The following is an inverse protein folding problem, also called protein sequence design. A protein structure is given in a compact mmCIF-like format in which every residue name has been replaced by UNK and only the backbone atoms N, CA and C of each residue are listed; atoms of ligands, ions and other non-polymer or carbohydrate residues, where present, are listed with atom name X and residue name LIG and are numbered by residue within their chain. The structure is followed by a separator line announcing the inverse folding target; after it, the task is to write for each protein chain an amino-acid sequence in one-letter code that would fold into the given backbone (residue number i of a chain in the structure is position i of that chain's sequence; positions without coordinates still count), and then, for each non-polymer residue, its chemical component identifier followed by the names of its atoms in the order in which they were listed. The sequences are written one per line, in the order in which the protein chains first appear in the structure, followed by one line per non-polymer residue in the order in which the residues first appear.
data_IF_391135992110
#
_entry.id   IF_391135992110
#
_cell.length_a   1.000
_cell.length_b   1.000
_cell.length_c   1.000
_cell.angle_alpha   90.00
_cell.angle_beta   90.00
_cell.angle_gamma   90.00
#
_symmetry.space_group_name_H-M   'P 1'
#
loop_
_entity.id
_entity.type
_entity.pdbx_description
1 polymer ?
#
# COMPACT_ATOMS: atom_id res chain seq x y z
N UNK A 1 11.83 -24.44 11.40
CA UNK A 1 11.02 -24.87 12.57
C UNK A 1 11.73 -26.20 12.53
N UNK A 2 11.73 -26.85 13.74
CA UNK A 2 11.60 -28.17 14.02
C UNK A 2 10.17 -28.50 14.20
N UNK A 3 9.10 -29.43 14.08
CA UNK A 3 8.04 -30.25 14.00
C UNK A 3 8.46 -31.36 14.96
N UNK A 4 7.84 -31.14 16.60
CA UNK A 4 7.64 -32.19 17.56
C UNK A 4 6.40 -32.43 17.47
N UNK A 5 6.51 -33.80 18.62
CA UNK A 5 5.26 -34.48 18.24
C UNK A 5 4.13 -33.63 19.57
N UNK A 6 4.77 -32.65 20.53
CA UNK A 6 3.92 -31.85 21.47
C UNK A 6 3.53 -30.37 20.51
N UNK A 7 4.15 -29.87 19.56
CA UNK A 7 3.95 -29.01 18.81
C UNK A 7 2.41 -29.69 17.64
N UNK A 8 2.60 -30.69 17.47
CA UNK A 8 1.57 -31.31 16.61
C UNK A 8 -0.10 -31.52 17.91
N UNK A 9 0.25 -31.99 19.16
CA UNK A 9 -0.28 -32.37 19.76
C UNK A 9 -1.28 -30.41 20.28
N UNK A 10 -0.66 -29.72 20.21
CA UNK A 10 -0.72 -28.53 20.60
C UNK A 10 -1.52 -28.13 19.33
N UNK A 11 -1.23 -28.37 18.08
CA UNK A 11 -2.10 -27.81 16.83
C UNK A 11 -3.28 -28.38 16.93
N UNK A 12 -3.42 -29.64 17.31
CA UNK A 12 -5.05 -30.55 17.27
C UNK A 12 -5.77 -30.14 18.43
N UNK A 13 -4.75 -29.89 19.36
CA UNK A 13 -6.08 -29.06 20.47
C UNK A 13 -6.66 -27.98 20.54
N UNK A 14 -5.67 -27.14 19.92
CA UNK A 14 -5.89 -25.68 20.33
C UNK A 14 -7.38 -25.04 19.58
N UNK A 15 -8.08 -23.88 20.27
CA UNK A 15 -9.03 -24.15 19.35
C UNK A 15 -8.56 -22.81 17.96
N UNK A 16 -9.18 -22.72 16.86
CA UNK A 16 -8.94 -22.24 15.72
C UNK A 16 -8.45 -20.73 15.85
N UNK A 17 -7.90 -20.22 15.49
CA UNK A 17 -7.56 -18.75 15.20
C UNK A 17 -9.21 -18.31 14.68
N UNK A 18 -8.97 -16.87 15.17
CA UNK A 18 -10.16 -16.57 14.72
C UNK A 18 -9.90 -15.55 13.58
N UNK A 19 -10.34 -15.66 11.95
CA UNK A 19 -9.86 -15.04 11.03
C UNK A 19 -10.21 -13.85 10.71
N UNK A 20 -9.09 -13.47 10.89
CA UNK A 20 -9.71 -11.69 11.25
C UNK A 20 -9.22 -11.30 9.58
N UNK A 21 -10.38 -10.69 9.13
CA UNK A 21 -10.87 -10.09 7.27
C UNK A 21 -9.41 -9.08 7.30
N UNK A 22 -8.96 -9.09 6.24
CA UNK A 22 -7.84 -8.02 5.46
C UNK A 22 -8.24 -7.56 4.37
N UNK A 23 -9.42 -7.47 3.98
CA UNK A 23 -10.05 -6.55 2.48
C UNK A 23 -9.75 -5.02 3.39
N UNK A 24 -9.12 -4.80 1.89
CA UNK A 24 -8.18 -3.60 1.39
C UNK A 24 -8.63 -2.87 0.53
N UNK A 25 -9.23 -1.62 -0.02
CA UNK A 25 -9.53 -1.26 -0.89
C UNK A 25 -8.49 -0.17 -1.30
N UNK A 26 -7.92 -0.70 -2.32
CA UNK A 26 -6.64 0.33 -2.80
C UNK A 26 -6.95 0.43 -4.39
N UNK A 27 -5.83 1.94 -4.84
CA UNK A 27 -6.55 1.82 -6.41
C UNK A 27 -6.33 0.58 -7.35
N UNK A 28 -5.13 -0.37 -7.25
CA UNK A 28 -4.81 -1.16 -8.25
C UNK A 28 -6.41 -1.90 -7.74
N UNK A 29 -6.64 -2.10 -7.14
CA UNK A 29 -8.09 -3.09 -7.02
C UNK A 29 -9.42 -2.55 -7.35
N UNK A 30 -9.25 -1.26 -7.17
CA UNK A 30 -9.95 -0.67 -8.04
C UNK A 30 -10.36 -0.47 -9.91
N UNK A 31 -8.76 -0.32 -9.77
CA UNK A 31 -8.68 -0.49 -11.22
C UNK A 31 -8.87 -1.60 -12.16
N UNK A 32 -8.41 -2.42 -11.25
CA UNK A 32 -8.93 -4.08 -11.59
C UNK A 32 -10.17 -4.06 -11.91
N UNK A 33 -11.54 -4.03 -10.75
CA UNK A 33 -12.81 -4.08 -11.02
C UNK A 33 -13.00 -2.83 -12.23
N UNK A 34 -12.55 -2.29 -12.36
CA UNK A 34 -12.80 -0.79 -13.91
C UNK A 34 -12.95 -1.93 -15.06
N UNK A 35 -11.20 -2.67 -15.15
CA UNK A 35 -11.36 -3.15 -15.89
C UNK A 35 -12.07 -3.94 -16.67
N UNK A 36 -12.69 -4.40 -15.51
CA UNK A 36 -13.90 -5.42 -15.91
C UNK A 36 -15.49 -4.98 -16.29
N UNK A 37 -15.46 -3.66 -16.57
CA UNK A 37 -16.70 -2.91 -17.42
C UNK A 37 -17.70 -2.54 -15.83
N UNK A 38 -18.86 -2.26 -16.63
CA UNK A 38 -20.08 -1.73 -16.20
C UNK A 38 -19.78 -0.91 -14.55
N UNK A 39 -20.52 -0.93 -13.97
CA UNK A 39 -20.82 -0.53 -12.88
C UNK A 39 -19.87 -1.15 -11.58
N UNK A 40 -18.56 -0.44 -11.69
CA UNK A 40 -17.30 -1.03 -10.76
C UNK A 40 -17.72 -0.55 -9.91
N UNK A 41 -18.28 0.48 -9.30
CA UNK A 41 -18.62 0.72 -7.57
C UNK A 41 -20.02 0.05 -6.86
N UNK A 42 -20.52 -0.02 -7.77
CA UNK A 42 -21.54 -1.28 -7.08
C UNK A 42 -20.53 -2.61 -6.69
N UNK A 43 -19.91 -3.30 -7.51
CA UNK A 43 -19.42 -4.53 -7.60
C UNK A 43 -18.25 -4.30 -6.43
N UNK A 44 -17.65 -2.74 -6.28
CA UNK A 44 -16.69 -2.78 -4.80
C UNK A 44 -17.51 -2.67 -3.87
N UNK A 45 -18.77 -2.26 -3.56
CA UNK A 45 -19.71 -2.10 -2.34
C UNK A 45 -20.38 -3.82 -2.07
N UNK A 46 -20.37 -4.33 -3.28
CA UNK A 46 -21.02 -5.84 -3.47
C UNK A 46 -19.65 -6.67 -2.68
N UNK A 47 -18.44 -6.17 -2.84
CA UNK A 47 -17.66 -7.21 -2.09
C UNK A 47 -17.32 -6.76 -0.81
N UNK A 48 -17.44 -5.84 -0.05
CA UNK A 48 -17.43 -4.83 1.09
C UNK A 48 -18.51 -5.58 1.79
N UNK A 49 -19.85 -5.87 1.02
CA UNK A 49 -20.92 -6.18 1.67
C UNK A 49 -20.78 -7.71 2.23
N UNK A 50 -20.30 -8.42 1.66
CA UNK A 50 -19.58 -10.28 1.30
C UNK A 50 -18.87 -10.47 2.23
N UNK A 51 -18.00 -8.81 2.64
CA UNK A 51 -16.59 -9.38 3.24
C UNK A 51 -16.91 -9.59 5.15
N UNK A 52 -16.18 -10.30 5.96
CA UNK A 52 -16.26 -10.30 7.20
C UNK A 52 -15.98 -9.85 8.24
N UNK A 53 -15.94 -8.18 7.34
CA UNK A 53 -15.62 -7.19 8.45
C UNK A 53 -16.77 -6.49 9.06
N UNK A 54 -16.44 -6.16 10.21
CA UNK A 54 -17.71 -5.56 11.34
C UNK A 54 -18.53 -4.65 10.46
N UNK A 55 -19.56 -4.36 10.85
CA UNK A 55 -20.14 -2.83 10.10
C UNK A 55 -19.34 -1.43 10.27
N UNK A 56 -18.91 -1.15 10.85
CA UNK A 56 -18.00 -0.03 11.44
C UNK A 56 -16.99 0.13 10.31
N UNK A 57 -16.20 -1.25 9.83
CA UNK A 57 -15.21 -1.18 9.10
C UNK A 57 -15.94 -1.04 7.66
N UNK A 58 -17.10 -1.61 7.36
CA UNK A 58 -17.64 -1.53 6.16
C UNK A 58 -17.91 -0.08 5.52
N UNK A 59 -17.73 0.30 6.48
CA UNK A 59 -18.37 1.81 6.17
C UNK A 59 -17.09 2.59 5.98
N UNK A 60 -16.14 2.26 6.89
CA UNK A 60 -14.65 2.89 6.28
C UNK A 60 -14.48 2.63 5.33
N UNK A 61 -14.84 0.99 4.87
CA UNK A 61 -13.91 0.62 3.07
C UNK A 61 -15.16 1.12 2.29
N UNK A 62 -16.30 1.56 2.19
CA UNK A 62 -17.20 2.40 1.35
C UNK A 62 -16.79 3.68 1.42
N UNK A 63 -16.20 4.79 2.56
CA UNK A 63 -16.00 5.73 2.38
C UNK A 63 -14.65 5.78 1.67
N UNK A 64 -13.53 4.46 1.83
CA UNK A 64 -12.27 4.69 0.90
C UNK A 64 -12.70 4.17 -0.24
N UNK A 65 -13.28 3.70 -1.05
CA UNK A 65 -13.50 3.35 -1.96
C UNK A 65 -13.95 4.98 -2.68
N UNK A 66 -14.60 5.51 -2.25
CA UNK A 66 -15.05 7.04 -2.73
C UNK A 66 -14.08 7.63 -3.37
N UNK A 67 -13.29 7.61 -1.91
CA UNK A 67 -11.99 8.23 -1.83
C UNK A 67 -10.97 7.71 -3.17
N UNK A 68 -10.95 6.71 -3.30
CA UNK A 68 -10.39 5.87 -4.20
C UNK A 68 -10.65 6.62 -5.75
N UNK A 69 -12.14 6.31 -6.25
CA UNK A 69 -12.98 6.44 -7.45
C UNK A 69 -12.58 8.26 -7.79
N UNK A 70 -12.81 8.91 -6.74
CA UNK A 70 -12.76 10.46 -6.96
C UNK A 70 -11.32 10.44 -7.42
N UNK A 71 -10.51 10.37 -6.49
CA UNK A 71 -8.80 10.07 -7.15
C UNK A 71 -8.58 9.68 -7.97
N UNK A 72 -8.90 8.62 -8.53
CA UNK A 72 -8.98 8.30 -10.05
C UNK A 72 -9.07 9.10 -11.35
N UNK A 73 -10.59 9.42 -10.65
CA UNK A 73 -11.36 10.51 -11.36
C UNK A 73 -11.08 11.98 -11.94
N UNK A 74 -10.49 12.90 -10.75
CA UNK A 74 -9.78 13.87 -11.09
C UNK A 74 -8.36 13.47 -11.71
N UNK A 75 -8.21 12.34 -11.65
CA UNK A 75 -6.67 12.17 -12.06
C UNK A 75 -6.75 11.43 -13.69
N UNK A 76 -8.26 11.57 -14.01
CA UNK A 76 -8.25 11.38 -15.25
C UNK A 76 -7.98 9.77 -16.03
N UNK A 77 -7.61 8.87 -15.00
CA UNK A 77 -7.49 8.13 -15.86
C UNK A 77 -8.76 7.09 -15.52
N UNK A 78 -9.83 7.17 -14.30
CA UNK A 78 -11.14 6.85 -15.30
C UNK A 78 -11.84 7.61 -15.15
N UNK A 79 -12.77 7.37 -16.18
CA UNK A 79 -13.93 8.37 -16.49
C UNK A 79 -15.67 7.33 -16.09
N UNK A 80 -16.67 8.25 -15.65
CA UNK A 80 -17.89 7.75 -14.84
C UNK A 80 -18.68 8.27 -16.28
N UNK A 81 -19.44 7.18 -16.84
CA UNK A 81 -20.40 7.85 -17.85
C UNK A 81 -21.53 7.00 -17.58
N UNK A 82 -22.56 7.37 -18.26
CA UNK A 82 -23.85 6.85 -18.64
C UNK A 82 -23.98 5.59 -19.37
N UNK A 83 -23.97 4.32 -18.82
CA UNK A 83 -24.06 3.50 -19.55
C UNK A 83 -25.63 3.48 -20.31
N UNK A 84 -25.29 2.40 -21.74
CA UNK A 84 -26.55 2.06 -22.50
C UNK A 84 -27.84 1.65 -22.09
N UNK A 85 -28.31 0.80 -20.92
CA UNK A 85 -28.89 0.86 -20.15
C UNK A 85 -29.65 1.24 -19.12
N UNK A 86 -28.83 2.57 -19.22
CA UNK A 86 -29.07 3.97 -18.54
C UNK A 86 -28.43 3.84 -16.78
N UNK A 87 -27.76 2.98 -16.58
CA UNK A 87 -26.89 2.91 -15.69
C UNK A 87 -26.21 3.51 -15.76
N UNK A 88 -24.87 3.18 -14.38
CA UNK A 88 -23.55 3.55 -14.65
C UNK A 88 -22.50 3.08 -14.36
N UNK A 89 -21.48 3.34 -15.73
CA UNK A 89 -20.69 2.77 -16.27
C UNK A 89 -18.54 3.48 -15.72
N UNK A 90 -17.95 2.69 -14.90
CA UNK A 90 -16.62 3.05 -15.00
C UNK A 90 -15.64 2.40 -16.48
N UNK A 91 -14.89 3.72 -16.79
CA UNK A 91 -14.38 2.85 -18.34
C UNK A 91 -12.74 3.69 -17.86
N UNK A 92 -11.49 2.63 -17.84
CA UNK A 92 -10.21 3.00 -18.32
C UNK A 92 -10.32 4.40 -19.19
N UNK A 93 -9.88 5.38 -18.90
CA UNK A 93 -9.27 6.80 -19.98
C UNK A 93 -7.97 6.23 -20.87
N UNK A 94 -6.84 5.18 -20.35
CA UNK A 94 -5.94 4.88 -20.78
C UNK A 94 -5.97 3.39 -20.71
N UNK A 95 -5.34 2.42 -21.90
CA UNK A 95 -5.03 1.44 -22.07
C UNK A 95 -3.83 0.90 -20.87
N UNK A 96 -4.27 0.02 -19.74
CA UNK A 96 -3.21 -0.44 -18.37
C UNK A 96 -2.65 -1.71 -19.50
N UNK A 97 -1.13 -1.25 -19.55
CA UNK A 97 0.02 -2.14 -19.82
C UNK A 97 -0.68 -3.79 -19.23
N UNK A 98 -0.44 -4.50 -20.14
CA UNK A 98 -0.59 -6.03 -20.21
C UNK A 98 0.03 -6.75 -18.74
N UNK A 99 1.02 -6.12 -17.84
CA UNK A 99 2.14 -6.56 -16.96
C UNK A 99 1.69 -5.56 -15.74
N UNK A 100 0.65 -4.70 -16.38
CA UNK A 100 0.01 -3.70 -15.00
C UNK A 100 0.16 -4.99 -13.74
N UNK A 101 1.01 -4.39 -12.90
CA UNK A 101 1.44 -5.09 -11.71
C UNK A 101 0.55 -4.77 -10.85
N UNK A 102 -0.95 -5.65 -10.09
CA UNK A 102 -1.66 -5.40 -9.09
C UNK A 102 -1.12 -4.50 -7.90
N UNK A 103 0.50 -4.58 -7.90
CA UNK A 103 0.97 -4.11 -6.57
C UNK A 103 1.74 -2.66 -6.70
N UNK A 104 1.15 -2.09 -8.38
CA UNK A 104 2.63 -0.43 -8.79
C UNK A 104 1.01 0.35 -9.21
N UNK A 105 0.02 0.16 -8.67
CA UNK A 105 -1.42 1.23 -9.41
C UNK A 105 -1.16 2.41 -9.71
N UNK A 106 -0.42 3.19 -9.60
CA UNK A 106 0.36 4.77 -9.60
C UNK A 106 1.25 4.55 -10.38
N UNK A 107 1.89 3.66 -10.78
CA UNK A 107 3.14 3.90 -12.17
C UNK A 107 2.84 4.32 -13.27
N UNK A 108 1.45 4.63 -14.05
CA UNK A 108 1.48 6.05 -14.83
C UNK A 108 1.45 7.24 -14.35
N UNK A 109 1.12 7.26 -12.78
CA UNK A 109 1.52 8.80 -12.60
C UNK A 109 2.65 8.99 -12.19
N UNK A 110 3.48 8.00 -11.95
CA UNK A 110 5.19 7.82 -11.58
C UNK A 110 5.55 8.56 -12.95
N UNK A 111 5.55 7.72 -14.34
CA UNK A 111 5.76 8.12 -15.51
C UNK A 111 5.93 9.54 -15.47
N UNK A 112 4.39 10.00 -15.57
CA UNK A 112 3.93 11.58 -16.03
C UNK A 112 4.19 12.93 -15.09
N UNK A 113 4.89 12.03 -13.58
CA UNK A 113 5.27 13.14 -12.30
C UNK A 113 6.98 13.24 -12.40
N UNK A 114 6.94 12.11 -13.41
CA UNK A 114 8.92 11.80 -13.58
C UNK A 114 9.30 12.76 -14.54
N UNK A 115 8.31 13.13 -15.68
CA UNK A 115 8.40 14.08 -16.74
C UNK A 115 8.79 15.64 -16.34
N UNK A 116 7.78 15.67 -15.40
CA UNK A 116 7.97 17.11 -14.72
C UNK A 116 9.14 17.41 -13.92
N UNK A 117 9.92 16.44 -13.75
CA UNK A 117 11.51 17.08 -12.96
C UNK A 117 12.38 17.17 -13.52
N UNK A 118 13.22 18.26 -13.16
CA UNK A 118 14.19 18.86 -13.88
C UNK A 118 15.29 17.75 -14.16
N UNK A 119 16.30 17.46 -14.73
CA UNK A 119 16.86 16.12 -14.70
C UNK A 119 18.29 16.99 -13.94
N UNK A 120 18.95 18.31 -14.30
CA UNK A 120 19.95 19.07 -14.34
C UNK A 120 19.79 19.38 -12.86
N UNK A 121 18.46 19.59 -12.07
CA UNK A 121 18.35 19.91 -10.49
C UNK A 121 19.41 19.20 -10.01
N UNK A 122 20.00 19.82 -8.77
CA UNK A 122 20.98 18.73 -7.65
C UNK A 122 19.98 17.89 -6.58
N UNK A 123 18.86 18.29 -6.60
CA UNK A 123 17.45 17.46 -6.04
C UNK A 123 16.76 16.73 -6.80
N UNK A 124 17.23 16.07 -7.92
CA UNK A 124 16.46 14.83 -9.00
C UNK A 124 16.50 13.74 -8.35
N UNK A 125 17.38 13.35 -8.15
CA UNK A 125 17.07 11.78 -7.19
C UNK A 125 16.30 12.12 -5.73
N UNK A 126 16.48 13.07 -5.30
CA UNK A 126 15.72 12.79 -4.53
C UNK A 126 14.27 12.83 -4.34
N UNK A 127 14.03 14.39 -5.46
CA UNK A 127 12.55 14.10 -6.30
C UNK A 127 11.96 13.06 -6.67
N UNK A 128 12.98 12.12 -7.39
CA UNK A 128 12.45 10.97 -8.11
C UNK A 128 11.90 9.95 -6.82
N UNK A 129 12.88 9.77 -5.90
CA UNK A 129 12.51 8.78 -5.05
C UNK A 129 11.89 9.09 -4.12
N UNK A 130 11.25 10.80 -4.15
CA UNK A 130 10.12 11.13 -3.17
C UNK A 130 8.51 10.66 -3.81
N UNK A 131 9.01 10.88 -5.69
CA UNK A 131 7.59 10.50 -6.25
C UNK A 131 7.69 9.04 -6.25
N UNK A 132 8.38 8.35 -6.17
CA UNK A 132 7.96 7.11 -6.17
C UNK A 132 7.32 6.75 -4.60
N UNK A 133 7.98 6.84 -3.61
CA UNK A 133 7.55 6.87 -2.48
C UNK A 133 6.13 7.48 -1.95
N UNK A 134 5.85 8.75 -3.07
CA UNK A 134 4.64 9.42 -2.69
C UNK A 134 3.36 8.27 -3.67
N UNK A 135 4.00 7.65 -4.50
CA UNK A 135 2.77 6.55 -5.40
C UNK A 135 2.38 5.13 -4.62
N UNK A 136 3.68 5.07 -3.80
CA UNK A 136 3.35 3.37 -2.71
C UNK A 136 2.21 3.89 -1.69
N UNK A 137 0.76 2.81 -2.30
CA UNK A 137 0.12 2.87 -1.09
C UNK A 137 0.38 2.10 0.70
N UNK A 138 1.37 1.57 0.29
CA UNK A 138 2.25 0.67 1.70
C UNK A 138 3.69 0.84 1.96
N UNK A 139 4.37 2.09 1.79
CA UNK A 139 5.63 2.31 2.33
C UNK A 139 6.42 2.07 3.20
N UNK A 140 5.51 1.04 4.18
CA UNK A 140 5.50 0.22 5.54
C UNK A 140 7.06 -0.15 4.98
N UNK A 141 7.26 -1.04 4.03
CA UNK A 141 8.56 -2.12 3.63
C UNK A 141 9.46 -1.00 3.52
N UNK A 142 9.38 -0.05 3.05
CA UNK A 142 10.84 0.78 2.41
C UNK A 142 10.81 1.23 3.72
N UNK A 143 10.08 2.01 4.81
CA UNK A 143 10.34 2.60 5.98
C UNK A 143 11.12 1.99 6.65
N UNK A 144 10.65 0.79 7.37
CA UNK A 144 11.73 -0.24 8.03
C UNK A 144 12.54 -0.85 7.64
N UNK A 145 12.99 -1.12 5.73
CA UNK A 145 14.36 -1.26 5.65
C UNK A 145 15.18 -0.36 6.07
N UNK A 146 14.25 1.08 5.70
CA UNK A 146 15.61 2.29 5.71
C UNK A 146 16.09 2.93 7.40
N UNK A 147 14.92 2.40 8.60
CA UNK A 147 15.01 2.20 9.82
C UNK A 147 15.67 0.86 10.38
N UNK A 148 15.55 -0.36 9.56
CA UNK A 148 16.82 -1.36 9.71
C UNK A 148 18.12 -0.59 9.43
N UNK A 149 18.56 0.15 8.55
CA UNK A 149 19.51 0.31 7.97
C UNK A 149 20.27 1.43 8.95
N UNK A 150 19.06 2.35 9.21
CA UNK A 150 20.24 3.69 10.34
C UNK A 150 20.20 3.16 11.43
N UNK A 151 19.31 2.17 12.16
CA UNK A 151 19.54 1.02 13.29
C UNK A 151 21.08 0.85 13.22
N UNK A 152 21.25 -0.19 11.88
CA UNK A 152 22.47 -1.17 11.69
C UNK A 152 23.81 -0.05 11.93
N UNK A 153 23.82 1.46 11.23
CA UNK A 153 24.79 2.19 10.96
C UNK A 153 24.86 2.74 12.93
N UNK A 154 23.66 2.96 13.43
CA UNK A 154 23.91 3.69 14.88
C UNK A 154 24.68 2.19 15.60
N UNK A 155 24.32 1.77 15.84
CA UNK A 155 24.94 0.61 16.40
C UNK A 155 26.89 0.45 15.89
N UNK A 156 26.88 0.19 14.50
CA UNK A 156 28.35 0.29 14.25
C UNK A 156 29.31 1.23 15.03
N UNK A 157 28.60 2.55 14.58
CA UNK A 157 29.23 3.70 15.34
C UNK A 157 29.21 3.62 16.68
N UNK A 158 28.36 3.63 17.44
CA UNK A 158 28.84 3.49 18.71
C UNK A 158 29.40 2.10 19.33
N UNK A 159 29.80 1.01 18.65
CA UNK A 159 30.41 0.19 18.37
C UNK A 159 32.02 0.65 18.25
N UNK A 160 31.90 1.64 17.41
CA UNK A 160 33.48 1.99 17.42
C UNK A 160 33.80 2.88 18.42
N UNK A 161 32.65 3.58 18.83
CA UNK A 161 33.19 4.60 20.20
C UNK A 161 33.18 4.14 21.33
N UNK A 162 33.26 2.44 21.57
CA UNK A 162 33.19 1.88 22.82
C UNK A 162 31.79 1.96 23.72
N UNK A 163 31.03 2.46 23.52
CA UNK A 163 29.98 2.57 23.90
C UNK A 163 29.47 1.24 24.59
N UNK A 164 28.77 1.37 25.99
CA UNK A 164 29.03 -0.70 26.62
C UNK A 164 27.26 -0.87 25.89
N UNK A 165 27.19 -2.18 26.19
CA UNK A 165 26.02 -2.59 25.32
C UNK A 165 24.68 -2.00 25.36
N UNK A 166 24.46 -2.39 27.21
CA UNK A 166 23.34 -2.09 27.77
C UNK A 166 23.10 -0.28 27.21
N UNK A 167 24.03 0.41 27.28
CA UNK A 167 23.58 1.92 26.76
C UNK A 167 23.22 1.99 25.25
N UNK A 168 24.13 0.98 24.05
CA UNK A 168 23.49 0.95 22.88
C UNK A 168 22.23 0.22 22.49
N UNK A 169 21.53 -0.59 23.32
CA UNK A 169 20.50 -0.72 23.26
C UNK A 169 19.49 -0.33 23.57
N UNK A 170 19.27 0.99 24.50
CA UNK A 170 18.39 1.96 25.29
C UNK A 170 18.42 2.83 24.24
N UNK A 171 19.71 3.60 23.39
CA UNK A 171 19.88 4.41 22.15
C UNK A 171 19.58 4.07 21.08
N UNK A 172 19.77 2.94 20.65
CA UNK A 172 19.46 2.59 19.39
C UNK A 172 17.62 2.17 18.99
N UNK A 173 16.70 2.04 20.30
CA UNK A 173 15.96 1.88 20.27
C UNK A 173 14.66 3.90 20.09
N UNK A 174 15.54 4.79 19.93
CA UNK A 174 15.36 5.95 20.18
C UNK A 174 15.39 6.24 18.62
N UNK A 175 16.28 5.68 17.50
CA UNK A 175 16.63 5.61 16.41
C UNK A 175 15.42 5.52 15.47
N UNK A 176 15.15 6.81 15.12
CA UNK A 176 13.96 6.19 14.06
C UNK A 176 14.40 6.94 12.60
N UNK A 177 13.54 6.53 11.68
CA UNK A 177 14.13 7.49 10.30
C UNK A 177 13.06 8.65 10.71
N UNK A 178 13.77 9.48 9.84
CA UNK A 178 12.87 10.55 9.68
C UNK A 178 11.67 10.49 8.69
N UNK A 179 10.71 10.42 8.78
CA UNK A 179 9.66 10.82 7.71
C UNK A 179 9.65 11.65 6.85
N UNK A 180 9.57 11.30 5.50
CA UNK A 180 9.32 12.12 4.65
C UNK A 180 8.50 13.17 4.87
N UNK A 181 9.06 14.19 4.19
CA UNK A 181 7.61 15.42 4.01
C UNK A 181 6.42 15.37 3.26
#
# INVERSE_FOLDING_TARGET
MNWSEQTFDHLIESQPEKLTPRLRITHSMVLSVVEQGGDARARVEALIDDSMQTPEEKIKLSQRADEVFATLIDADVVERREAEDGGTEYVLTMDLPDDFALDQPLSPFLLAALELLDPESETYALDAVSMVEATLENPRQVLRAQERKARDKAMAEMKMDGVDYDERVERIAEVTYPKPL
#
